data_IF_390822043235
#
_entry.id   IF_390822043235
#
_cell.length_a   1.000
_cell.length_b   1.000
_cell.length_c   1.000
_cell.angle_alpha   90.00
_cell.angle_beta   90.00
_cell.angle_gamma   90.00
#
_symmetry.space_group_name_H-M   'P 1'
#
loop_
_entity.id
_entity.type
_entity.pdbx_description
1 polymer ?
#
# COMPACT_ATOMS: atom_id res chain seq x y z
N UNK A 1 -40.59 -14.92 -13.55
CA UNK A 1 -40.46 -14.54 -11.98
C UNK A 1 -39.25 -14.20 -11.16
N UNK A 2 -38.28 -15.11 -12.15
CA UNK A 2 -36.57 -15.21 -11.80
C UNK A 2 -35.96 -13.97 -12.13
N UNK A 3 -36.36 -13.26 -12.82
CA UNK A 3 -35.04 -11.59 -13.34
C UNK A 3 -35.33 -11.00 -12.41
N UNK A 4 -37.09 -10.77 -11.90
CA UNK A 4 -37.09 -9.65 -11.30
C UNK A 4 -36.31 -9.37 -9.52
N UNK A 5 -36.63 -10.84 -8.99
CA UNK A 5 -35.76 -11.68 -7.42
C UNK A 5 -34.13 -11.01 -7.79
N UNK A 6 -33.83 -11.70 -8.84
CA UNK A 6 -32.03 -11.17 -9.15
C UNK A 6 -31.94 -9.66 -9.37
N UNK A 7 -32.81 -8.55 -9.97
CA UNK A 7 -32.57 -7.37 -10.28
C UNK A 7 -32.68 -6.58 -8.74
N UNK A 8 -33.73 -6.79 -7.74
CA UNK A 8 -33.91 -6.90 -6.71
C UNK A 8 -33.09 -6.70 -5.66
N UNK A 9 -32.07 -8.20 -5.86
CA UNK A 9 -31.12 -8.80 -4.89
C UNK A 9 -29.51 -7.59 -5.20
N UNK A 10 -29.56 -7.58 -6.70
CA UNK A 10 -28.52 -7.13 -7.05
C UNK A 10 -28.80 -5.62 -6.96
N UNK A 11 -29.66 -4.91 -6.80
CA UNK A 11 -29.69 -2.99 -6.60
C UNK A 11 -29.29 -3.52 -4.85
N UNK A 12 -29.87 -4.17 -4.21
CA UNK A 12 -29.56 -4.24 -2.63
C UNK A 12 -28.26 -4.07 -2.11
N UNK A 13 -27.46 -5.36 -3.11
CA UNK A 13 -26.30 -5.91 -3.03
C UNK A 13 -25.27 -4.43 -3.40
N UNK A 14 -25.53 -3.71 -4.55
CA UNK A 14 -24.75 -2.69 -4.93
C UNK A 14 -25.33 -1.49 -3.44
N UNK A 15 -26.36 -1.48 -3.50
CA UNK A 15 -26.28 -0.34 -2.54
C UNK A 15 -25.55 -0.29 -0.78
N UNK A 16 -25.64 -1.72 -0.89
CA UNK A 16 -24.74 -2.03 0.52
C UNK A 16 -23.83 -1.66 0.18
N UNK A 17 -23.24 -1.96 -1.05
CA UNK A 17 -21.47 -2.25 -1.18
C UNK A 17 -21.01 -0.83 -1.69
N UNK A 18 -21.75 0.45 -2.21
CA UNK A 18 -21.45 1.17 -2.04
C UNK A 18 -21.21 2.28 -0.83
N UNK A 19 -22.01 2.28 0.06
CA UNK A 19 -21.49 2.63 1.59
C UNK A 19 -19.95 2.47 1.32
N UNK A 20 -19.74 1.04 1.68
CA UNK A 20 -18.36 0.91 2.00
C UNK A 20 -17.27 1.17 1.07
N UNK A 21 -17.84 1.11 -0.32
CA UNK A 21 -17.07 0.94 -1.85
C UNK A 21 -16.52 2.81 -2.03
N UNK A 22 -17.81 3.89 -1.71
CA UNK A 22 -17.23 5.27 -1.65
C UNK A 22 -16.07 5.60 -1.39
N UNK A 23 -16.18 5.12 0.24
CA UNK A 23 -14.80 5.85 1.10
C UNK A 23 -13.66 5.25 0.24
N UNK A 24 -13.53 3.65 0.06
CA UNK A 24 -12.48 3.33 -0.82
C UNK A 24 -12.09 3.74 -2.08
N UNK A 25 -12.81 4.40 -2.61
CA UNK A 25 -12.60 4.94 -4.32
C UNK A 25 -12.23 6.45 -3.83
N UNK A 26 -12.70 6.91 -3.06
CA UNK A 26 -12.12 8.13 -2.41
C UNK A 26 -10.86 8.09 -2.09
N UNK A 27 -10.66 7.13 -1.34
CA UNK A 27 -9.01 7.22 -0.77
C UNK A 27 -8.13 7.26 -1.67
N UNK A 28 -8.51 6.02 -2.73
CA UNK A 28 -7.79 5.80 -4.34
C UNK A 28 -7.35 7.07 -4.84
N UNK A 29 -8.51 7.87 -5.54
CA UNK A 29 -8.23 9.34 -5.58
C UNK A 29 -7.43 10.05 -4.93
N UNK A 30 -7.64 10.12 -3.76
CA UNK A 30 -6.53 11.22 -2.75
C UNK A 30 -5.37 10.19 -3.15
N UNK A 31 -4.72 9.50 -2.97
CA UNK A 31 -3.40 8.63 -2.95
C UNK A 31 -2.97 8.70 -4.28
N UNK A 32 -4.08 8.92 -5.31
CA UNK A 32 -3.36 8.90 -6.64
C UNK A 32 -2.79 9.97 -6.93
N UNK A 33 -3.76 11.60 -6.49
CA UNK A 33 -3.16 12.46 -6.29
C UNK A 33 -2.22 13.05 -5.90
N UNK A 34 -2.18 12.65 -4.03
CA UNK A 34 -1.28 13.25 -3.69
C UNK A 34 0.63 12.50 -3.92
N UNK A 35 0.42 11.01 -5.00
CA UNK A 35 1.70 10.56 -5.57
C UNK A 35 1.91 11.32 -6.57
N UNK A 36 0.90 11.77 -7.81
CA UNK A 36 1.36 12.23 -9.04
C UNK A 36 1.72 13.72 -8.88
N UNK A 37 0.49 14.41 -7.92
CA UNK A 37 0.89 15.93 -7.70
C UNK A 37 2.38 15.98 -7.18
N UNK A 38 3.08 15.06 -6.24
CA UNK A 38 4.35 15.66 -5.47
C UNK A 38 5.21 14.94 -6.50
N UNK A 39 4.86 14.32 -7.94
CA UNK A 39 6.16 14.11 -8.86
C UNK A 39 6.47 14.83 -9.99
N UNK A 40 5.23 15.64 -10.35
CA UNK A 40 4.88 16.64 -11.31
C UNK A 40 5.57 17.89 -10.70
N UNK A 41 5.38 18.06 -9.45
CA UNK A 41 6.00 19.04 -9.12
C UNK A 41 7.49 19.40 -8.54
N UNK A 42 7.95 18.24 -8.46
CA UNK A 42 9.32 17.48 -8.64
C UNK A 42 10.28 17.91 -9.73
N UNK A 43 9.36 17.54 -10.89
CA UNK A 43 9.56 17.69 -12.08
C UNK A 43 9.62 19.00 -12.64
N UNK A 44 8.52 19.64 -12.11
CA UNK A 44 8.68 21.53 -12.63
C UNK A 44 9.83 21.93 -12.27
N UNK A 45 10.04 21.72 -10.52
CA UNK A 45 11.07 22.74 -9.53
C UNK A 45 12.78 21.96 -9.83
N UNK A 46 12.78 20.54 -9.87
CA UNK A 46 14.44 19.77 -9.87
C UNK A 46 14.30 19.81 -11.29
N UNK A 47 13.82 19.73 -12.19
CA UNK A 47 13.76 19.15 -13.78
C UNK A 47 13.82 17.85 -13.88
N UNK A 48 13.00 17.76 -15.36
CA UNK A 48 13.50 16.50 -16.01
C UNK A 48 14.14 15.18 -15.68
N UNK A 49 15.79 15.42 -15.27
CA UNK A 49 16.69 14.96 -14.96
C UNK A 49 16.63 14.28 -13.34
N UNK A 50 16.32 15.09 -12.68
CA UNK A 50 16.00 15.07 -11.52
C UNK A 50 14.49 13.86 -11.13
N UNK A 51 13.95 14.43 -12.02
CA UNK A 51 12.80 13.53 -11.93
C UNK A 51 13.09 11.77 -12.89
N UNK A 52 13.24 11.75 -13.39
CA UNK A 52 14.35 10.39 -13.67
C UNK A 52 14.83 9.48 -12.69
N UNK A 53 16.00 10.46 -12.13
CA UNK A 53 16.65 9.72 -11.15
C UNK A 53 15.45 9.19 -9.90
N UNK A 54 14.70 10.17 -9.66
CA UNK A 54 13.77 9.71 -8.79
C UNK A 54 12.58 8.54 -9.14
N UNK A 55 12.65 8.56 -10.12
CA UNK A 55 11.65 7.83 -10.88
C UNK A 55 12.28 5.95 -11.24
N UNK A 56 13.60 6.03 -11.16
CA UNK A 56 14.47 4.95 -11.28
C UNK A 56 14.79 4.35 -10.21
N UNK A 57 15.06 5.12 -8.86
CA UNK A 57 14.91 4.45 -7.77
C UNK A 57 13.63 3.93 -7.06
N UNK A 58 12.53 4.44 -7.23
CA UNK A 58 11.61 4.43 -7.04
C UNK A 58 11.27 3.14 -7.34
N UNK A 59 11.35 2.56 -8.83
CA UNK A 59 11.07 1.87 -9.67
C UNK A 59 11.48 0.72 -9.04
N UNK A 60 13.10 0.81 -8.10
CA UNK A 60 13.46 -0.33 -7.57
C UNK A 60 12.74 -0.94 -6.58
N UNK A 61 12.37 0.21 -5.62
CA UNK A 61 11.73 -0.06 -4.09
C UNK A 61 10.14 -0.72 -4.59
N UNK A 62 9.80 -0.50 -5.38
CA UNK A 62 8.57 -0.74 -6.46
C UNK A 62 8.00 -2.23 -6.29
N UNK A 63 9.41 -2.95 -6.03
CA UNK A 63 9.80 -4.51 -6.28
C UNK A 63 8.99 -4.36 -5.14
N UNK A 64 9.24 -4.46 -4.02
CA UNK A 64 8.94 -4.80 -2.78
C UNK A 64 7.31 -4.08 -2.41
N UNK A 65 6.78 -3.11 -2.82
CA UNK A 65 5.38 -3.24 -2.94
C UNK A 65 4.46 -4.49 -3.73
N UNK A 66 5.09 -5.39 -4.82
CA UNK A 66 4.83 -6.98 -5.46
C UNK A 66 4.35 -7.58 -4.07
N UNK A 67 5.16 -7.86 -3.34
CA UNK A 67 5.08 -8.64 -2.26
C UNK A 67 3.72 -7.49 -1.02
N UNK A 68 3.79 -6.32 -1.29
CA UNK A 68 2.63 -5.99 0.15
C UNK A 68 1.23 -5.83 -0.90
N UNK A 69 0.96 -6.11 -2.41
CA UNK A 69 0.11 -6.45 -3.04
C UNK A 69 -0.36 -7.86 -3.20
N UNK A 70 0.34 -9.04 -2.90
CA UNK A 70 0.15 -10.12 -2.72
C UNK A 70 -0.72 -10.28 -1.56
N UNK A 71 -0.27 -9.46 -0.41
CA UNK A 71 -0.57 -9.57 1.02
C UNK A 71 -2.14 -8.88 1.07
N UNK A 72 -2.24 -8.07 0.12
CA UNK A 72 -3.30 -7.38 0.39
C UNK A 72 -4.61 -8.11 0.03
N UNK A 73 -3.92 -9.28 -1.18
CA UNK A 73 -5.20 -10.47 -1.44
C UNK A 73 -5.44 -11.46 -0.64
N UNK A 74 -4.56 -11.82 0.90
CA UNK A 74 -4.48 -12.86 1.66
C UNK A 74 -5.12 -12.51 2.78
N UNK A 75 -4.51 -11.32 3.15
CA UNK A 75 -5.01 -10.98 5.06
C UNK A 75 -6.33 -10.81 5.13
N UNK A 76 -6.58 -10.00 4.03
CA UNK A 76 -7.67 -9.31 4.35
C UNK A 76 -9.38 -10.28 3.92
N UNK A 77 -9.20 -11.72 3.62
CA UNK A 77 -9.98 -12.65 3.63
C UNK A 77 -9.43 -13.29 4.75
N UNK A 78 -8.52 -13.74 5.54
CA UNK A 78 -8.47 -14.60 6.63
C UNK A 78 -8.55 -13.37 7.88
N UNK A 79 -8.73 -12.52 7.89
CA UNK A 79 -9.13 -11.36 9.20
C UNK A 79 -10.57 -11.21 9.01
N UNK A 80 -11.36 -11.63 8.06
CA UNK A 80 -12.95 -11.58 7.50
C UNK A 80 -13.64 -13.04 7.68
N UNK A 81 -12.74 -14.11 7.41
CA UNK A 81 -13.03 -15.43 8.29
C UNK A 81 -13.17 -15.11 9.34
N UNK A 82 -12.35 -15.07 10.03
CA UNK A 82 -11.84 -14.77 12.21
C UNK A 82 -13.10 -14.25 12.17
N UNK A 83 -13.48 -13.16 11.75
CA UNK A 83 -14.10 -12.05 12.60
C UNK A 83 -15.57 -12.97 12.13
N UNK A 84 -16.12 -13.22 11.11
CA UNK A 84 -17.20 -13.54 10.86
C UNK A 84 -17.75 -14.65 12.09
N UNK A 85 -16.81 -15.60 12.52
CA UNK A 85 -16.80 -16.64 14.02
C UNK A 85 -17.19 -16.08 15.12
N UNK A 86 -17.08 -14.33 15.04
CA UNK A 86 -17.76 -13.56 16.16
C UNK A 86 -15.96 -13.08 17.11
N UNK A 87 -14.88 -13.63 16.85
CA UNK A 87 -14.15 -13.53 17.55
C UNK A 87 -12.92 -12.93 17.08
N UNK A 88 -13.41 -11.32 17.67
CA UNK A 88 -12.06 -9.92 17.73
C UNK A 88 -11.05 -9.83 18.19
N UNK A 89 -10.89 -10.89 19.19
CA UNK A 89 -9.51 -10.84 20.01
C UNK A 89 -8.35 -11.95 19.16
N UNK A 90 -9.30 -13.18 18.61
CA UNK A 90 -7.93 -13.96 17.70
C UNK A 90 -7.99 -12.63 16.50
N UNK A 91 -8.46 -12.28 15.90
CA UNK A 91 -8.74 -11.21 15.11
C UNK A 91 -7.63 -10.14 15.10
N UNK A 92 -7.68 -9.61 16.32
CA UNK A 92 -6.21 -8.84 16.66
C UNK A 92 -5.08 -9.09 16.95
N UNK A 93 -4.98 -10.88 17.77
CA UNK A 93 -3.74 -11.15 17.72
C UNK A 93 -3.20 -11.23 16.61
N UNK A 94 -3.84 -12.06 15.18
CA UNK A 94 -3.55 -12.28 14.32
C UNK A 94 -2.84 -11.24 13.50
N UNK A 95 -2.92 -10.30 13.60
CA UNK A 95 -3.20 -9.14 12.90
C UNK A 95 -1.91 -8.06 13.63
N UNK A 96 -2.08 -8.44 15.18
CA UNK A 96 -0.54 -8.02 15.58
C UNK A 96 0.72 -8.96 15.27
N UNK A 97 0.61 -10.22 15.05
CA UNK A 97 1.76 -11.47 14.60
C UNK A 97 1.97 -10.76 13.32
N UNK A 98 0.88 -10.39 12.32
CA UNK A 98 1.17 -10.51 11.34
C UNK A 98 2.17 -8.76 11.12
N UNK A 99 1.47 -7.64 11.84
CA UNK A 99 2.03 -6.41 11.61
C UNK A 99 3.76 -6.95 12.57
N UNK A 100 4.06 -7.69 12.98
CA UNK A 100 5.53 -8.00 13.66
C UNK A 100 6.47 -8.76 12.88
N UNK A 101 5.75 -9.65 12.21
CA UNK A 101 6.28 -10.88 11.34
C UNK A 101 6.45 -9.95 9.98
N UNK A 102 5.99 -9.39 9.50
CA UNK A 102 5.85 -8.35 8.21
C UNK A 102 6.79 -7.55 8.18
N UNK A 103 6.49 -6.44 9.61
CA UNK A 103 7.52 -5.22 9.68
C UNK A 103 9.18 -5.76 9.66
N UNK A 104 9.40 -7.44 10.22
CA UNK A 104 10.96 -7.42 10.25
C UNK A 104 11.20 -7.96 9.17
N UNK A 105 10.39 -8.39 7.98
CA UNK A 105 10.74 -9.26 6.62
C UNK A 105 10.70 -7.89 5.76
N UNK A 106 10.08 -6.71 6.17
CA UNK A 106 10.27 -5.72 5.37
C UNK A 106 11.78 -4.55 5.63
N UNK A 107 11.89 -4.51 7.04
CA UNK A 107 13.11 -3.95 7.35
C UNK A 107 14.30 -4.91 6.79
N UNK A 108 14.23 -6.37 6.85
CA UNK A 108 15.52 -7.18 6.35
C UNK A 108 15.10 -6.55 5.08
N UNK A 109 14.85 -6.52 4.44
CA UNK A 109 14.66 -5.97 2.95
C UNK A 109 14.97 -4.58 2.73
N UNK A 110 14.16 -3.80 3.21
CA UNK A 110 14.56 -2.31 3.50
C UNK A 110 16.74 -1.91 3.06
N UNK A 111 16.47 -3.29 4.56
CA UNK A 111 17.93 -3.01 5.11
C UNK A 111 19.52 -3.96 3.56
N UNK A 112 18.73 -5.02 3.33
CA UNK A 112 19.36 -5.13 1.71
C UNK A 112 19.54 -4.25 0.57
N UNK A 113 18.19 -3.58 0.29
CA UNK A 113 18.07 -2.33 -0.51
C UNK A 113 19.26 -1.40 -0.24
N UNK A 114 19.55 -0.80 0.82
CA UNK A 114 20.44 0.05 1.91
C UNK A 114 21.69 -0.64 1.31
N UNK A 115 22.10 -1.74 1.50
CA UNK A 115 23.28 -2.29 1.31
C UNK A 115 23.61 -2.69 0.28
N UNK A 116 23.11 -2.83 -0.50
CA UNK A 116 23.56 -2.68 -2.41
C UNK A 116 22.85 -1.61 -2.78
N UNK A 117 22.68 -0.56 -2.91
CA UNK A 117 22.32 0.60 -3.31
C UNK A 117 23.06 1.00 -4.55
N UNK A 118 24.29 1.05 -4.11
CA UNK A 118 24.95 1.36 -5.26
C UNK A 118 25.47 -0.04 -6.63
N UNK A 119 25.12 -1.20 -5.95
CA UNK A 119 25.34 -2.19 -6.55
C UNK A 119 24.17 -2.35 -7.74
N UNK A 120 22.81 -2.14 -7.50
CA UNK A 120 21.84 -1.76 -7.82
C UNK A 120 21.36 -1.25 -8.74
N UNK A 121 21.65 0.57 -8.38
CA UNK A 121 21.40 1.29 -9.85
C UNK A 121 22.91 1.29 -10.38
N UNK A 122 23.93 0.74 -10.13
CA UNK A 122 24.92 0.32 -11.67
C UNK A 122 24.26 -0.61 -12.25
N UNK A 123 23.51 -1.70 -11.83
CA UNK A 123 23.41 -2.93 -12.60
C UNK A 123 22.01 -2.42 -13.53
N UNK A 124 21.06 -1.83 -13.14
CA UNK A 124 19.82 -1.62 -13.78
C UNK A 124 19.91 0.06 -14.75
N UNK A 125 20.77 0.54 -13.91
CA UNK A 125 20.66 2.07 -14.19
C UNK A 125 22.07 2.49 -14.74
N UNK A 126 22.78 1.58 -14.62
CA UNK A 126 24.38 2.30 -14.94
C UNK A 126 25.14 3.49 -14.07
N UNK A 127 26.19 3.41 -14.35
CA UNK A 127 27.66 4.18 -13.21
C UNK A 127 27.04 5.69 -13.00
N UNK A 128 26.34 6.66 -13.94
CA UNK A 128 26.40 7.66 -13.52
C UNK A 128 24.99 7.59 -12.74
N UNK A 129 23.84 6.86 -12.04
CA UNK A 129 23.08 6.62 -11.05
C UNK A 129 23.68 6.17 -10.04
N UNK A 130 24.86 5.83 -9.61
CA UNK A 130 24.94 5.99 -8.32
C UNK A 130 25.57 6.84 -7.45
N UNK A 131 25.87 8.21 -8.02
CA UNK A 131 25.86 9.03 -6.96
C UNK A 131 24.71 9.36 -6.60
N UNK A 132 23.82 8.94 -7.20
CA UNK A 132 21.73 9.07 -6.56
C UNK A 132 21.72 8.00 -5.56
N UNK A 133 22.26 7.65 -5.21
CA UNK A 133 21.87 5.90 -4.06
C UNK A 133 21.18 6.33 -2.80
N UNK A 134 21.85 7.76 -2.42
CA UNK A 134 21.48 8.15 -1.19
C UNK A 134 19.72 8.63 -1.65
N UNK A 135 19.23 8.93 -2.87
CA UNK A 135 17.14 8.94 -3.08
C UNK A 135 17.20 7.57 -2.45
N UNK A 136 18.05 6.45 -3.51
CA UNK A 136 17.47 4.65 -2.86
C UNK A 136 17.58 4.49 -1.43
N UNK A 137 18.74 5.07 -0.70
CA UNK A 137 18.39 4.80 0.56
C UNK A 137 17.19 5.34 1.51
N UNK A 138 17.00 7.20 1.16
CA UNK A 138 15.68 6.89 2.08
C UNK A 138 14.65 6.89 1.78
N UNK A 139 13.97 6.49 0.35
CA UNK A 139 13.06 5.70 -0.60
C UNK A 139 12.97 4.45 0.51
N UNK A 140 13.63 3.59 0.66
CA UNK A 140 13.71 2.62 0.86
C UNK A 140 13.83 2.33 2.52
N UNK A 141 14.22 3.43 3.29
CA UNK A 141 13.72 3.79 4.73
C UNK A 141 12.55 3.85 5.22
N UNK A 142 11.34 4.65 4.04
CA UNK A 142 10.47 4.39 4.29
C UNK A 142 9.42 3.49 4.42
N UNK A 143 10.16 2.37 3.52
CA UNK A 143 9.24 0.86 3.35
C UNK A 143 8.32 0.37 4.84
N UNK A 144 9.44 0.25 5.80
CA UNK A 144 8.77 -0.13 6.77
C UNK A 144 7.80 0.80 7.74
N UNK A 145 7.85 1.69 7.25
CA UNK A 145 6.73 2.84 8.09
C UNK A 145 5.57 2.59 7.27
N UNK A 146 5.46 2.45 5.96
CA UNK A 146 4.68 2.03 4.80
C UNK A 146 3.48 0.96 5.20
N UNK A 147 4.76 0.17 5.50
CA UNK A 147 4.01 -1.12 6.15
C UNK A 147 2.96 -1.29 7.14
N UNK A 148 3.79 -0.35 8.02
CA UNK A 148 2.88 -0.16 9.61
C UNK A 148 1.35 0.18 9.52
N UNK A 149 1.10 1.00 8.19
CA UNK A 149 -0.52 1.21 8.30
C UNK A 149 -1.39 0.07 7.54
N UNK A 150 -0.68 -0.90 7.01
CA UNK A 150 -1.36 -2.18 6.59
C UNK A 150 -2.16 -3.09 7.28
N UNK A 151 -1.82 -3.30 8.46
CA UNK A 151 -2.88 -4.54 9.73
C UNK A 151 -3.85 -3.41 10.19
N UNK A 152 -3.63 -2.15 10.32
CA UNK A 152 -4.79 -1.28 10.81
C UNK A 152 -5.83 -1.05 9.48
N UNK A 153 -5.15 -0.75 8.35
CA UNK A 153 -6.04 -0.55 7.30
C UNK A 153 -7.15 -1.98 7.44
N UNK A 154 -6.29 -3.05 7.00
CA UNK A 154 -6.78 -4.56 7.07
C UNK A 154 -8.25 -4.73 8.29
N UNK A 155 -7.51 -4.48 9.32
CA UNK A 155 -8.92 -4.55 10.54
C UNK A 155 -10.17 -3.82 10.31
N UNK A 156 -9.74 -2.42 10.11
CA UNK A 156 -11.10 -1.81 9.62
C UNK A 156 -11.59 -1.73 8.85
N UNK A 157 -10.62 -2.60 7.08
CA UNK A 157 -11.94 -3.04 5.83
C UNK A 157 -12.31 -3.96 6.61
N UNK A 158 -12.00 -4.72 7.64
CA UNK A 158 -12.81 -6.31 7.75
C UNK A 158 -14.43 -6.06 8.69
N UNK A 159 -13.76 -5.10 9.38
CA UNK A 159 -15.27 -4.51 10.32
C UNK A 159 -16.40 -3.53 9.33
N UNK A 160 -15.62 -3.05 8.27
CA UNK A 160 -16.95 -2.40 7.63
C UNK A 160 -16.52 -0.90 7.65
N UNK A 161 -14.99 -0.54 8.57
CA UNK A 161 -15.16 1.14 8.95
C UNK A 161 -13.92 1.69 7.85
N UNK A 162 -14.80 1.57 6.56
CA UNK A 162 -13.78 2.58 5.68
C UNK A 162 -13.92 3.79 5.90
N UNK A 163 -14.72 4.50 6.21
CA UNK A 163 -14.61 6.37 6.74
C UNK A 163 -13.03 6.96 7.23
N UNK A 164 -13.11 6.10 8.35
CA UNK A 164 -11.66 6.53 9.28
C UNK A 164 -9.86 6.23 8.19
N UNK A 165 -10.35 5.35 7.26
CA UNK A 165 -9.23 5.64 6.58
C UNK A 165 -8.93 6.47 5.40
N UNK A 166 -10.41 6.96 5.28
CA UNK A 166 -10.49 7.90 4.01
C UNK A 166 -9.97 8.99 4.78
N UNK A 167 -10.16 9.29 6.22
CA UNK A 167 -9.34 10.72 7.03
C UNK A 167 -8.14 10.56 6.99
N UNK A 168 -7.52 9.24 7.84
CA UNK A 168 -6.35 9.37 7.99
C UNK A 168 -5.22 9.43 6.47
N UNK A 169 -5.87 9.60 5.46
CA UNK A 169 -5.25 10.10 4.43
C UNK A 169 -5.22 11.45 4.03
N UNK A 170 -6.35 11.92 4.18
CA UNK A 170 -6.52 13.51 4.55
C UNK A 170 -5.46 14.22 5.26
N UNK A 171 -5.08 13.84 5.91
CA UNK A 171 -4.36 14.35 7.30
C UNK A 171 -3.29 14.20 6.97
#
# INVERSE_FOLDING_TARGET
FSLNYKFKNMYTSIKKNWIIGKWMLLTSLVQWFAGNLWIVNAGLILGAYTLGVIRACQSLVNVANLLFQSLENIVPRKTSKIFKLGDTNNMRIFLKEFSLKGTFIVVLLSFIIILFSEFLLNIFYGIEMVKHHQILIFLSLILPITFLQFPSMYGLRTMGKTKPIFISYLL
#
